data_IF_583651921515
#
_entry.id   IF_583651921515
#
_cell.length_a   1.000
_cell.length_b   1.000
_cell.length_c   1.000
_cell.angle_alpha   90.00
_cell.angle_beta   90.00
_cell.angle_gamma   90.00
#
_symmetry.space_group_name_H-M   'P 1'
#
loop_
_entity.id
_entity.type
_entity.pdbx_description
1 polymer ?
#
# COMPACT_ATOMS: atom_id res chain seq x y z
N UNK A 1 9.12 0.34 27.92
CA UNK A 1 8.51 1.33 27.42
C UNK A 1 8.25 1.54 26.47
N UNK A 2 6.46 1.56 25.64
CA UNK A 2 6.34 2.22 24.63
C UNK A 2 6.56 3.07 24.14
N UNK A 3 7.28 3.13 22.82
CA UNK A 3 7.35 4.21 21.78
C UNK A 3 6.34 5.59 21.77
N UNK A 4 6.84 6.21 22.49
CA UNK A 4 5.45 7.12 21.94
C UNK A 4 5.58 8.08 20.98
N UNK A 5 4.40 7.84 19.87
CA UNK A 5 4.24 8.41 18.68
C UNK A 5 3.35 9.89 18.26
N UNK A 6 3.69 10.54 17.44
CA UNK A 6 2.58 11.62 17.23
C UNK A 6 2.33 11.42 15.57
N UNK A 7 0.93 11.57 15.06
CA UNK A 7 0.47 11.67 13.88
C UNK A 7 0.39 12.51 13.01
N UNK A 8 1.12 13.34 12.22
CA UNK A 8 0.48 14.70 11.56
C UNK A 8 0.21 14.28 10.08
N UNK A 9 -0.71 14.45 10.04
CA UNK A 9 -1.82 14.07 8.84
C UNK A 9 -2.75 13.06 9.48
N UNK A 10 -4.18 13.03 9.79
CA UNK A 10 -5.28 11.62 9.55
C UNK A 10 -5.93 11.53 8.70
N UNK A 11 -5.43 11.40 7.51
CA UNK A 11 -5.92 11.35 6.18
C UNK A 11 -5.98 9.52 5.92
N UNK A 12 -5.94 8.94 5.08
CA UNK A 12 -6.00 7.27 4.78
C UNK A 12 -4.78 6.81 5.65
N UNK A 13 -3.84 6.97 5.55
CA UNK A 13 -2.41 6.45 6.08
C UNK A 13 -2.37 6.48 7.60
N UNK A 14 -2.46 7.92 8.09
CA UNK A 14 -2.68 8.33 9.44
C UNK A 14 -3.44 7.56 10.28
N UNK A 15 -4.72 7.29 9.83
CA UNK A 15 -6.04 6.25 10.51
C UNK A 15 -5.23 4.82 10.44
N UNK A 16 -4.91 4.57 9.25
CA UNK A 16 -4.47 2.81 9.30
C UNK A 16 -3.34 3.03 10.02
N UNK A 17 -2.08 4.17 10.46
CA UNK A 17 -1.45 4.30 11.05
C UNK A 17 -1.81 3.77 12.52
N UNK A 18 -2.79 4.81 13.26
CA UNK A 18 -3.20 4.99 13.91
C UNK A 18 -4.18 3.20 14.33
N UNK A 19 -4.67 2.61 13.40
CA UNK A 19 -5.60 1.54 13.44
C UNK A 19 -4.23 0.04 14.24
N UNK A 20 -3.46 0.25 13.52
CA UNK A 20 -2.53 -0.90 13.98
C UNK A 20 -1.52 -0.29 15.49
N UNK A 21 -1.72 0.37 15.45
CA UNK A 21 -0.69 0.78 16.53
C UNK A 21 -1.57 0.05 17.98
N UNK A 22 -2.92 0.01 17.76
CA UNK A 22 -3.55 -0.94 19.02
C UNK A 22 -3.15 -2.26 19.14
N UNK A 23 -2.73 -3.07 18.01
CA UNK A 23 -2.13 -4.54 17.50
C UNK A 23 -0.76 -4.56 18.05
N UNK A 24 0.27 -3.28 18.84
CA UNK A 24 1.55 -3.13 18.97
C UNK A 24 1.95 -2.54 20.21
N UNK A 25 1.87 -3.67 20.78
CA UNK A 25 2.24 -3.14 22.68
C UNK A 25 3.21 -2.22 22.79
N UNK A 26 3.96 -1.82 21.81
CA UNK A 26 5.76 -1.43 21.87
C UNK A 26 5.44 0.23 21.27
N UNK A 27 4.01 0.23 20.51
CA UNK A 27 3.94 1.68 20.30
C UNK A 27 2.53 2.05 21.16
N UNK A 28 2.83 3.53 21.10
CA UNK A 28 2.15 4.14 21.91
C UNK A 28 1.08 6.20 21.07
N UNK A 29 0.09 5.75 20.77
CA UNK A 29 0.26 7.06 19.90
C UNK A 29 -0.21 7.68 20.90
N UNK A 30 -0.11 9.07 20.40
CA UNK A 30 0.29 10.39 22.01
C UNK A 30 -0.67 11.20 21.77
N UNK A 31 -0.80 11.93 20.35
CA UNK A 31 -1.06 13.08 19.52
C UNK A 31 -1.63 12.58 18.43
N UNK A 32 -2.06 13.31 17.44
CA UNK A 32 -3.00 13.03 16.26
C UNK A 32 -3.07 14.62 15.98
N UNK A 33 -2.38 15.13 14.72
CA UNK A 33 -2.47 16.53 14.35
C UNK A 33 -3.43 16.70 12.89
N UNK A 34 -4.50 17.22 12.38
CA UNK A 34 -4.82 17.63 11.17
C UNK A 34 -5.71 18.96 11.00
N UNK A 35 -5.36 20.19 10.39
CA UNK A 35 -5.54 21.18 9.99
C UNK A 35 -6.94 21.26 9.18
N UNK A 36 -6.97 20.21 8.58
CA UNK A 36 -8.28 19.88 7.70
C UNK A 36 -9.46 19.05 8.08
N UNK A 37 -9.61 18.28 9.16
CA UNK A 37 -10.30 17.55 9.92
C UNK A 37 -10.65 17.91 10.84
N UNK A 38 -12.25 18.28 11.22
CA UNK A 38 -12.75 18.69 12.15
C UNK A 38 -12.54 17.36 13.28
N UNK A 39 -12.68 17.26 14.42
CA UNK A 39 -12.61 16.14 15.79
C UNK A 39 -13.65 14.96 15.51
N UNK A 40 -14.93 15.53 15.43
CA UNK A 40 -16.30 14.93 15.35
C UNK A 40 -16.03 14.04 13.68
N UNK A 41 -15.48 14.59 12.54
CA UNK A 41 -15.34 14.26 11.23
C UNK A 41 -14.15 12.78 11.50
N UNK A 42 -12.98 13.40 12.31
CA UNK A 42 -12.14 12.28 12.78
C UNK A 42 -12.20 11.06 13.38
N UNK A 43 -13.39 11.50 14.13
CA UNK A 43 -14.02 10.14 14.56
C UNK A 43 -14.66 9.11 13.73
N UNK A 44 -15.55 10.34 12.90
CA UNK A 44 -16.69 9.12 12.06
C UNK A 44 -15.75 8.57 11.16
N UNK A 45 -14.68 8.99 10.57
CA UNK A 45 -13.81 8.60 9.86
C UNK A 45 -12.72 7.30 10.17
N UNK A 46 -12.28 7.42 11.50
CA UNK A 46 -12.03 6.65 11.86
C UNK A 46 -12.78 5.16 12.24
N UNK A 47 -14.34 5.60 12.85
CA UNK A 47 -15.41 4.73 13.34
C UNK A 47 -15.51 3.82 11.68
N UNK A 48 -15.83 4.82 10.90
CA UNK A 48 -16.26 4.06 9.62
C UNK A 48 -14.92 4.25 8.31
N UNK A 49 -14.30 3.01 8.49
CA UNK A 49 -13.53 2.88 7.17
C UNK A 49 -13.91 2.17 5.60
N UNK A 50 -14.18 3.14 4.99
CA UNK A 50 -14.63 1.93 3.76
C UNK A 50 -13.49 0.50 3.60
N UNK A 51 -12.26 0.45 3.22
CA UNK A 51 -11.26 -0.44 3.13
C UNK A 51 -11.31 -1.12 4.45
N UNK A 52 -10.95 -0.95 5.71
CA UNK A 52 -11.06 -1.39 6.70
C UNK A 52 -12.24 -1.09 7.87
N UNK A 53 -13.29 -1.14 7.26
CA UNK A 53 -14.46 -1.08 7.86
C UNK A 53 -14.27 -0.60 9.35
N UNK A 54 -15.58 -1.27 10.18
CA UNK A 54 -15.51 -0.67 11.70
C UNK A 54 -14.12 -0.49 12.47
N UNK A 55 -14.09 0.22 12.87
CA UNK A 55 -13.12 0.21 14.03
C UNK A 55 -13.75 -0.40 15.25
N UNK A 56 -12.93 -1.73 15.43
CA UNK A 56 -13.28 -2.84 15.75
C UNK A 56 -13.70 -3.25 14.59
N UNK A 57 -12.48 -4.60 13.95
CA UNK A 57 -12.74 -5.79 13.14
C UNK A 57 -13.26 -5.58 11.25
N UNK A 58 -12.87 -5.74 10.30
CA UNK A 58 -13.30 -5.56 8.90
C UNK A 58 -13.78 -4.88 8.01
N UNK A 59 -13.88 -5.14 7.10
CA UNK A 59 -12.86 -4.31 6.03
C UNK A 59 -13.34 -3.79 4.42
N UNK A 60 -13.47 -3.12 3.80
CA UNK A 60 -14.04 -2.68 2.62
C UNK A 60 -13.70 -1.14 1.62
N UNK A 61 -12.89 -1.15 0.81
CA UNK A 61 -12.42 0.05 -0.19
C UNK A 61 -12.41 1.36 -0.84
N UNK A 62 -11.45 1.88 -2.13
CA UNK A 62 -10.82 2.99 -2.47
C UNK A 62 -10.85 3.51 -3.49
N UNK A 63 -10.15 3.84 -4.54
CA UNK A 63 -9.40 5.37 -4.93
C UNK A 63 -8.28 6.02 -3.75
N UNK A 64 -7.25 6.48 -4.28
CA UNK A 64 -6.64 7.25 -3.62
C UNK A 64 -6.90 8.73 -3.05
N UNK A 65 -6.40 9.60 -2.21
CA UNK A 65 -7.25 11.21 -1.90
C UNK A 65 -7.07 11.95 -2.98
N UNK A 66 -5.92 11.55 -3.91
CA UNK A 66 -5.26 12.98 -4.60
C UNK A 66 -6.36 12.88 -6.16
N UNK A 67 -7.24 11.30 -6.19
CA UNK A 67 -7.56 10.89 -7.52
C UNK A 67 -9.02 11.78 -7.23
N UNK A 68 -9.41 12.25 -8.61
CA UNK A 68 -10.74 12.97 -8.88
C UNK A 68 -12.36 11.94 -9.12
N UNK A 69 -13.23 12.07 -8.93
CA UNK A 69 -14.11 11.12 -9.15
C UNK A 69 -15.15 11.23 -10.18
N UNK A 70 -15.33 12.33 -11.03
CA UNK A 70 -15.12 12.85 -11.99
C UNK A 70 -14.35 13.54 -12.96
N UNK A 71 -14.15 13.71 -14.20
CA UNK A 71 -13.29 13.80 -15.10
C UNK A 71 -12.94 15.88 -14.20
N UNK A 72 -11.40 15.85 -13.80
CA UNK A 72 -11.92 17.50 -13.30
C UNK A 72 -10.17 17.82 -13.76
N UNK A 73 -10.00 19.30 -13.45
CA UNK A 73 -8.55 19.88 -14.04
C UNK A 73 -7.92 19.09 -12.62
N UNK A 74 -6.50 18.53 -13.27
CA UNK A 74 -4.84 18.57 -12.78
C UNK A 74 -3.86 19.22 -13.45
N UNK A 75 -3.18 19.92 -12.83
CA UNK A 75 -2.17 20.69 -12.99
C UNK A 75 -0.88 20.33 -13.02
N UNK A 76 -0.92 19.17 -13.06
CA UNK A 76 0.79 18.21 -13.29
C UNK A 76 0.31 16.80 -13.92
N UNK A 77 -0.61 16.10 -13.57
CA UNK A 77 -0.73 14.82 -13.71
C UNK A 77 -2.56 14.94 -14.63
N UNK A 78 -2.81 15.14 -16.16
CA UNK A 78 -3.88 15.88 -16.64
C UNK A 78 -4.89 14.57 -16.94
N UNK A 79 -3.98 12.77 -16.58
CA UNK A 79 -4.68 11.74 -16.59
C UNK A 79 -4.89 11.14 -15.15
N UNK A 80 -4.39 12.09 -14.59
CA UNK A 80 -4.67 11.76 -12.96
C UNK A 80 -6.23 12.70 -13.17
N UNK A 81 -6.51 13.07 -13.47
CA UNK A 81 -7.58 14.00 -13.21
C UNK A 81 -8.97 13.44 -14.12
N UNK A 82 -8.83 12.16 -14.55
CA UNK A 82 -9.59 11.90 -15.51
C UNK A 82 -10.71 10.54 -14.02
N UNK A 83 -11.67 10.76 -14.44
CA UNK A 83 -12.27 9.40 -13.54
C UNK A 83 -12.15 8.39 -13.14
N UNK A 84 -11.95 8.27 -11.81
CA UNK A 84 -10.80 6.97 -11.30
C UNK A 84 -11.58 6.10 -11.05
N UNK A 85 -13.00 5.71 -11.24
CA UNK A 85 -13.70 4.76 -11.06
C UNK A 85 -14.03 3.79 -12.72
N UNK A 86 -13.68 4.91 -13.60
CA UNK A 86 -14.28 4.51 -15.40
C UNK A 86 -13.06 4.24 -15.92
N UNK A 87 -11.44 4.69 -15.16
CA UNK A 87 -10.71 4.47 -16.22
C UNK A 87 -9.06 3.73 -15.47
N UNK A 88 -8.94 3.05 -16.99
CA UNK A 88 -7.31 2.99 -16.31
C UNK A 88 -6.49 3.83 -16.35
N UNK A 89 -5.99 4.44 -15.40
CA UNK A 89 -4.90 5.79 -15.64
C UNK A 89 -3.45 5.30 -15.51
N UNK A 90 -2.59 5.37 -16.61
CA UNK A 90 -0.98 5.45 -16.70
C UNK A 90 -0.61 6.32 -16.31
N UNK A 91 0.56 5.87 -15.16
CA UNK A 91 1.15 6.79 -14.53
C UNK A 91 2.78 6.24 -14.53
N UNK A 92 3.78 7.10 -14.65
CA UNK A 92 5.21 6.76 -14.15
C UNK A 92 4.83 6.66 -12.18
N UNK A 93 5.89 5.97 -11.93
CA UNK A 93 5.75 5.88 -10.49
C UNK A 93 7.57 6.16 -9.96
N UNK A 94 7.86 6.83 -9.03
CA UNK A 94 9.40 6.87 -8.48
C UNK A 94 9.42 5.36 -7.92
N UNK A 95 8.46 4.33 -7.44
CA UNK A 95 9.11 3.45 -6.84
C UNK A 95 10.04 2.44 -7.07
N UNK A 96 9.93 2.45 -8.85
CA UNK A 96 11.23 1.64 -9.13
C UNK A 96 12.39 2.29 -8.77
N UNK A 97 12.61 3.27 -8.92
CA UNK A 97 13.94 4.01 -8.72
C UNK A 97 14.45 3.90 -7.78
N UNK A 98 13.59 4.21 -6.20
CA UNK A 98 13.70 3.92 -5.02
C UNK A 98 14.29 2.82 -4.53
N UNK A 99 13.92 2.02 -5.33
CA UNK A 99 14.77 0.53 -5.43
C UNK A 99 16.02 0.80 -5.16
N UNK A 100 17.08 1.10 -6.18
CA UNK A 100 18.13 1.70 -6.52
C UNK A 100 18.55 2.55 -5.66
N UNK A 101 18.19 2.93 -4.69
CA UNK A 101 18.33 3.84 -3.31
C UNK A 101 18.73 2.84 -2.17
N UNK A 102 17.80 2.32 -2.25
CA UNK A 102 17.54 1.48 -1.30
C UNK A 102 18.61 -0.08 -1.02
N UNK A 103 18.60 -0.32 -2.35
CA UNK A 103 19.27 -1.75 -2.88
C UNK A 103 20.38 -1.00 -4.25
N UNK A 104 21.52 -0.46 -3.47
CA UNK A 104 22.69 0.33 -4.53
C UNK A 104 23.07 -0.57 -5.91
N UNK A 105 23.20 -1.87 -5.53
CA UNK A 105 23.64 -2.58 -6.90
C UNK A 105 22.64 -2.77 -8.32
N UNK A 106 21.09 -2.18 -7.69
CA UNK A 106 20.47 -2.31 -8.46
C UNK A 106 19.70 -0.63 -9.20
N UNK A 107 20.62 -0.03 -8.74
CA UNK A 107 20.48 1.19 -8.54
C UNK A 107 21.05 1.43 -10.76
N UNK A 108 19.85 2.10 -11.50
CA UNK A 108 19.68 1.82 -13.00
C UNK A 108 19.29 1.13 -13.20
N UNK A 109 19.42 -0.21 -12.75
CA UNK A 109 18.71 -1.00 -13.36
C UNK A 109 16.83 -1.77 -13.07
N UNK A 110 16.19 -0.86 -12.01
CA UNK A 110 14.93 -1.19 -11.62
C UNK A 110 14.33 0.11 -12.34
N UNK A 111 13.38 0.19 -13.27
CA UNK A 111 12.09 1.17 -13.51
C UNK A 111 11.15 0.18 -13.95
N UNK A 112 9.45 1.34 -13.96
CA UNK A 112 8.60 1.00 -13.89
C UNK A 112 8.03 2.19 -13.96
N UNK A 113 6.56 1.66 -14.51
CA UNK A 113 5.19 2.20 -14.85
C UNK A 113 4.15 2.03 -13.68
N UNK A 114 2.99 2.19 -13.89
CA UNK A 114 1.82 1.77 -12.78
C UNK A 114 0.68 2.40 -13.81
N UNK A 115 -0.23 1.56 -13.78
CA UNK A 115 -2.06 1.62 -13.92
C UNK A 115 -2.65 1.53 -12.45
N UNK A 116 -2.92 2.80 -12.79
CA UNK A 116 -4.47 3.10 -11.64
C UNK A 116 -5.73 2.09 -12.32
N UNK A 117 -6.26 1.55 -11.44
CA UNK A 117 -7.09 0.90 -11.85
C UNK A 117 -8.66 1.21 -10.80
N UNK A 118 -9.67 0.96 -11.16
CA UNK A 118 -11.26 0.90 -10.39
C UNK A 118 -11.02 0.29 -9.35
N UNK A 119 -9.80 -0.59 -8.70
CA UNK A 119 -9.78 -1.14 -7.44
C UNK A 119 -9.61 0.08 -6.59
N UNK A 120 -9.72 -0.82 -5.40
CA UNK A 120 -10.16 0.10 -4.53
C UNK A 120 -9.58 -0.14 -3.01
N UNK A 121 -8.48 -1.31 -2.91
CA UNK A 121 -7.61 -1.77 -2.27
C UNK A 121 -6.44 -2.57 -2.96
N UNK A 122 -5.83 -2.65 -2.16
CA UNK A 122 -4.86 -3.70 -2.95
C UNK A 122 -4.19 -3.63 -4.35
N UNK A 123 -2.65 -3.45 -4.32
CA UNK A 123 -2.19 -3.63 -5.83
C UNK A 123 -1.30 -4.57 -5.85
N UNK A 124 -0.73 -5.02 -7.50
CA UNK A 124 0.17 -5.56 -7.73
C UNK A 124 1.16 -5.28 -8.56
N UNK A 125 2.44 -6.15 -8.22
CA UNK A 125 3.59 -5.40 -8.76
C UNK A 125 3.82 -6.99 -9.67
N UNK A 126 3.96 -6.76 -11.58
CA UNK A 126 4.47 -7.57 -12.41
C UNK A 126 5.85 -6.99 -12.24
N UNK A 127 6.71 -7.94 -12.14
CA UNK A 127 8.37 -7.41 -12.04
C UNK A 127 8.80 -8.38 -13.03
N UNK A 128 8.86 -8.40 -14.22
CA UNK A 128 9.85 -8.53 -15.33
C UNK A 128 11.31 -8.23 -15.00
N UNK A 129 11.83 -9.39 -15.08
CA UNK A 129 13.25 -9.10 -14.82
C UNK A 129 13.93 -10.10 -15.93
N UNK A 130 15.50 -9.77 -16.04
CA UNK A 130 16.33 -10.78 -16.57
C UNK A 130 17.53 -11.14 -15.73
N UNK A 131 17.55 -12.08 -15.19
CA UNK A 131 18.65 -12.86 -14.54
C UNK A 131 19.67 -12.95 -14.89
N UNK A 132 20.94 -12.47 -14.03
CA UNK A 132 22.21 -12.81 -14.55
C UNK A 132 23.12 -14.77 -14.72
N UNK A 133 22.08 -15.25 -13.69
CA UNK A 133 22.53 -16.63 -13.86
C UNK A 133 21.03 -16.92 -14.11
N UNK A 134 20.64 -18.15 -15.03
CA UNK A 134 19.81 -19.19 -15.54
C UNK A 134 18.99 -19.45 -14.00
N UNK A 135 17.64 -19.55 -14.11
CA UNK A 135 17.11 -20.38 -12.55
C UNK A 135 15.86 -20.93 -13.68
N UNK A 136 15.55 -21.87 -12.93
CA UNK A 136 13.65 -22.35 -13.45
C UNK A 136 13.10 -21.61 -12.53
N UNK A 137 11.71 -21.42 -13.12
CA UNK A 137 10.46 -21.23 -12.18
C UNK A 137 10.58 -21.57 -10.89
N UNK A 138 10.80 -23.02 -10.70
CA UNK A 138 10.84 -24.18 -9.72
C UNK A 138 11.73 -23.16 -8.50
N UNK A 139 13.15 -22.97 -9.01
CA UNK A 139 14.13 -22.34 -8.39
C UNK A 139 13.66 -21.00 -7.43
N UNK A 140 13.33 -20.37 -8.36
CA UNK A 140 12.43 -19.13 -8.27
C UNK A 140 11.54 -19.18 -6.62
N UNK A 141 10.24 -20.29 -6.88
CA UNK A 141 9.40 -19.61 -6.34
C UNK A 141 9.94 -20.87 -4.68
N UNK A 142 11.11 -21.71 -5.09
CA UNK A 142 11.70 -22.18 -3.60
C UNK A 142 12.39 -21.08 -2.69
N UNK A 143 13.35 -20.21 -3.81
CA UNK A 143 14.05 -19.02 -3.02
C UNK A 143 13.33 -18.25 -2.70
N UNK A 144 11.84 -17.66 -3.24
CA UNK A 144 10.83 -16.63 -2.60
C UNK A 144 9.95 -17.52 -0.97
N UNK A 145 9.60 -18.26 -1.41
CA UNK A 145 9.18 -19.23 -0.26
C UNK A 145 10.18 -19.64 0.99
N UNK A 146 11.07 -19.90 0.78
CA UNK A 146 12.25 -19.85 2.19
C UNK A 146 13.00 -18.65 2.66
N UNK A 147 12.69 -17.35 1.52
CA UNK A 147 12.55 -15.82 2.42
C UNK A 147 11.62 -15.50 2.84
N UNK A 148 10.32 -15.89 2.74
CA UNK A 148 9.11 -15.57 3.28
C UNK A 148 9.24 -15.98 4.59
N UNK A 149 9.35 -17.27 4.45
CA UNK A 149 9.20 -18.04 5.77
C UNK A 149 10.52 -17.87 6.64
N UNK A 150 11.96 -17.20 6.20
CA UNK A 150 12.85 -17.06 7.01
C UNK A 150 13.24 -15.64 7.00
N UNK A 151 14.68 -14.98 6.52
CA UNK A 151 14.35 -14.08 7.43
C UNK A 151 13.26 -12.62 6.80
N UNK A 152 12.72 -12.69 5.42
CA UNK A 152 11.87 -11.58 5.46
C UNK A 152 10.24 -12.44 6.04
N UNK A 153 10.24 -13.41 7.07
CA UNK A 153 9.27 -13.28 7.71
C UNK A 153 8.38 -11.81 8.81
N UNK A 154 7.00 -11.79 7.78
CA UNK A 154 5.87 -10.58 8.80
C UNK A 154 6.38 -9.44 7.41
N UNK A 155 7.28 -9.55 6.30
CA UNK A 155 7.56 -8.28 5.18
C UNK A 155 7.09 -8.99 4.57
N UNK A 156 7.41 -9.88 3.77
CA UNK A 156 7.07 -11.00 2.50
C UNK A 156 6.30 -12.29 3.08
N UNK A 157 5.27 -12.39 2.78
CA UNK A 157 4.47 -13.87 2.47
C UNK A 157 4.30 -14.48 0.96
N UNK A 158 4.01 -15.67 0.90
CA UNK A 158 3.89 -16.38 -0.03
C UNK A 158 2.47 -17.46 -0.28
N UNK A 159 2.02 -17.25 -1.35
CA UNK A 159 0.46 -18.28 -1.57
C UNK A 159 0.68 -18.66 -2.95
N UNK A 160 -0.08 -20.15 -2.49
CA UNK A 160 -0.20 -20.80 -4.06
C UNK A 160 -1.86 -21.11 -3.98
N UNK A 161 -2.98 -20.50 -3.51
CA UNK A 161 -4.26 -20.38 -3.57
C UNK A 161 -4.70 -19.46 -4.97
N UNK A 162 -5.74 -19.50 -5.34
CA UNK A 162 -6.36 -18.94 -6.46
C UNK A 162 -6.98 -17.70 -6.02
N UNK A 163 -5.85 -16.72 -5.25
CA UNK A 163 -6.42 -15.51 -4.86
C UNK A 163 -6.79 -14.18 -5.61
N UNK A 164 -7.90 -13.48 -5.31
CA UNK A 164 -8.12 -12.29 -5.97
C UNK A 164 -7.51 -11.28 -5.04
N UNK A 165 -7.65 -9.47 -5.67
CA UNK A 165 -7.42 -8.31 -4.91
C UNK A 165 -7.78 -7.89 -3.45
N UNK A 166 -8.98 -8.50 -3.21
CA UNK A 166 -9.99 -8.53 -2.02
C UNK A 166 -9.79 -9.10 -1.20
N UNK A 167 -9.10 -10.28 -1.49
CA UNK A 167 -8.59 -11.36 -0.01
C UNK A 167 -7.40 -11.12 0.67
N UNK A 168 -6.61 -9.94 -0.34
CA UNK A 168 -5.24 -9.84 0.73
C UNK A 168 -5.57 -8.14 1.49
N UNK A 169 -6.98 -7.97 1.57
CA UNK A 169 -7.43 -6.89 2.05
C UNK A 169 -7.33 -7.49 4.04
N UNK A 170 -6.32 -6.40 4.73
CA UNK A 170 -6.02 -6.43 6.23
C UNK A 170 -4.94 -7.23 6.02
N UNK A 171 -3.98 -7.47 5.02
CA UNK A 171 -2.98 -8.26 5.13
C UNK A 171 -2.03 -7.13 5.74
N UNK A 172 -1.01 -8.27 6.52
CA UNK A 172 -0.35 -7.10 7.23
C UNK A 172 1.44 -7.34 6.42
N UNK A 173 1.91 -7.76 5.68
CA UNK A 173 3.28 -8.25 4.60
C UNK A 173 3.17 -6.68 3.80
N UNK A 174 3.66 -6.33 3.43
CA UNK A 174 4.44 -5.94 2.41
C UNK A 174 4.26 -6.12 1.51
N UNK A 175 4.73 -7.51 0.80
CA UNK A 175 4.17 -8.07 -0.15
C UNK A 175 3.67 -9.52 -0.16
N UNK A 176 3.33 -10.52 -0.93
CA UNK A 176 2.71 -11.62 -1.04
C UNK A 176 2.86 -11.99 -2.42
#
# INVERSE_FOLDING_TARGET
MPAKVGINGFGRIGRIVFRNSFSHVDTEVVAVNDPFIEIHYAANMLKYDATHGRFAHDAVHAYTATQKLVDAPSKKDWRGGRAAAENLIPRSTGGAKTVGTVIPKLQGKVTGMSVRVSSSNVSIIDLICRLEKGASYQEIITAVKDAAQGPLKGILDYTEDDIVSSDMNGDTAVGC
#
